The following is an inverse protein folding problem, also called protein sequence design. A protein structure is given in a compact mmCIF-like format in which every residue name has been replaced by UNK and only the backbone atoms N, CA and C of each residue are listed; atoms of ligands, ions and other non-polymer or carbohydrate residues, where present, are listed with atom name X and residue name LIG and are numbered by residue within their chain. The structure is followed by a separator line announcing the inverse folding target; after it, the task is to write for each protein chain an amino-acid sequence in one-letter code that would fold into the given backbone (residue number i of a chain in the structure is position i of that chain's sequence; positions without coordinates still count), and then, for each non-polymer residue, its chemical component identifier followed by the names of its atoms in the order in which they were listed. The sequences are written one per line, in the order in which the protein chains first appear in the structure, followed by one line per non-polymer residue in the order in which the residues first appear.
data_IF_113188676644
#
_entry.id   IF_113188676644
#
_cell.length_a   1.000
_cell.length_b   1.000
_cell.length_c   1.000
_cell.angle_alpha   90.00
_cell.angle_beta   90.00
_cell.angle_gamma   90.00
#
_symmetry.space_group_name_H-M   'P 1'
#
loop_
_entity.id
_entity.type
_entity.pdbx_description
1 polymer ?
#
# COMPACT_ATOMS: atom_id res chain seq x y z
N UNK A 1 -4.46 -7.54 9.35
CA UNK A 1 -4.23 -5.79 10.60
C UNK A 1 -5.28 -5.25 9.93
N UNK A 2 -6.01 -4.94 11.59
CA UNK A 2 -6.82 -4.25 11.34
C UNK A 2 -6.24 -2.60 12.12
N UNK A 3 -7.77 -1.14 12.42
CA UNK A 3 -7.17 -0.38 12.84
C UNK A 3 -6.46 -0.17 14.27
N UNK A 4 -7.45 -1.23 15.40
CA UNK A 4 -6.58 -1.68 16.32
C UNK A 4 -5.69 -2.09 17.05
N UNK A 5 -4.93 -2.64 15.63
CA UNK A 5 -3.91 -3.27 15.38
C UNK A 5 -2.68 -2.09 15.46
N UNK A 6 -3.17 -1.10 14.69
CA UNK A 6 -2.35 0.01 14.44
C UNK A 6 -1.87 1.39 15.31
N UNK A 7 -0.61 1.59 15.68
CA UNK A 7 -0.14 2.33 17.36
C UNK A 7 -0.88 3.33 16.67
N UNK A 8 -1.66 4.35 17.79
CA UNK A 8 -1.66 5.54 17.40
C UNK A 8 -3.01 5.67 16.15
N UNK A 9 -2.83 7.12 16.14
CA UNK A 9 -3.50 7.91 14.79
C UNK A 9 -4.97 7.81 15.13
N UNK A 10 -5.50 7.88 16.25
CA UNK A 10 -6.99 7.60 16.60
C UNK A 10 -7.81 8.66 15.37
N UNK A 11 -7.54 9.83 15.45
CA UNK A 11 -8.07 11.07 14.68
C UNK A 11 -8.59 10.32 12.93
N UNK A 12 -7.49 10.09 12.73
CA UNK A 12 -6.78 9.08 11.02
C UNK A 12 -7.71 8.08 11.18
N UNK A 13 -8.21 7.25 11.94
CA UNK A 13 -8.27 6.23 11.46
C UNK A 13 -10.07 6.31 11.54
N UNK A 14 -10.37 7.42 12.53
CA UNK A 14 -11.91 7.71 12.62
C UNK A 14 -12.39 8.62 11.20
N UNK A 15 -11.42 9.34 10.90
CA UNK A 15 -11.82 9.81 9.48
C UNK A 15 -11.96 9.48 8.13
N UNK A 16 -10.91 8.29 8.27
CA UNK A 16 -11.09 7.05 7.17
C UNK A 16 -12.18 6.08 7.28
N UNK A 17 -12.80 5.84 8.37
CA UNK A 17 -13.84 4.88 8.63
C UNK A 17 -14.98 5.88 8.14
N UNK A 18 -15.13 6.93 8.43
CA UNK A 18 -16.72 8.08 8.50
C UNK A 18 -16.09 8.07 6.78
N UNK A 19 -15.20 8.58 6.04
CA UNK A 19 -15.45 8.44 4.53
C UNK A 19 -16.01 7.14 4.04
N UNK A 20 -15.31 6.10 4.80
CA UNK A 20 -15.97 5.07 3.55
C UNK A 20 -17.43 4.44 3.71
N UNK A 21 -18.05 4.83 5.37
CA UNK A 21 -19.36 4.66 5.58
C UNK A 21 -20.28 5.92 5.01
N UNK A 22 -19.63 7.13 4.80
CA UNK A 22 -20.11 8.39 3.59
C UNK A 22 -19.93 7.44 2.64
N UNK A 23 -18.92 7.08 1.61
CA UNK A 23 -19.44 6.94 0.52
C UNK A 23 -18.21 7.45 -0.38
N UNK A 24 -17.64 8.46 0.35
CA UNK A 24 -16.80 9.35 -0.25
C UNK A 24 -15.08 9.00 -0.26
N UNK A 25 -15.27 8.15 -1.08
CA UNK A 25 -13.59 7.64 -1.04
C UNK A 25 -12.75 8.14 -2.33
N UNK A 26 -11.96 8.99 -2.34
CA UNK A 26 -10.90 9.10 -3.81
C UNK A 26 -10.45 7.56 -3.80
N UNK A 27 -10.87 7.83 -5.53
CA UNK A 27 -9.91 7.15 -6.38
C UNK A 27 -8.22 6.57 -5.97
N UNK A 28 -7.70 7.59 -5.74
CA UNK A 28 -5.96 8.03 -4.98
C UNK A 28 -5.93 8.57 -4.17
N UNK A 29 -5.46 7.69 -2.87
CA UNK A 29 -4.97 8.55 -1.79
C UNK A 29 -3.59 8.33 -1.41
N UNK A 30 -2.51 9.55 -0.86
CA UNK A 30 -1.55 9.37 -0.71
C UNK A 30 -1.11 9.28 0.96
N UNK A 31 -1.24 8.24 1.56
CA UNK A 31 -0.54 8.49 3.01
C UNK A 31 1.19 8.88 2.72
N UNK A 32 0.84 9.86 3.63
CA UNK A 32 2.38 10.54 3.84
C UNK A 32 3.11 10.32 5.44
N UNK A 33 4.09 9.96 5.24
CA UNK A 33 5.03 9.95 6.73
C UNK A 33 6.06 9.55 6.94
N UNK A 34 6.69 10.06 8.00
CA UNK A 34 8.44 9.27 8.17
C UNK A 34 8.22 7.93 8.21
N UNK A 35 9.18 7.02 7.76
CA UNK A 35 9.26 5.60 7.98
C UNK A 35 9.55 5.57 9.71
N UNK A 36 8.14 4.46 9.99
CA UNK A 36 7.90 4.13 11.47
C UNK A 36 7.00 5.05 12.23
N UNK A 37 6.86 5.95 11.42
CA UNK A 37 4.90 6.61 12.13
C UNK A 37 3.55 5.44 11.45
N UNK A 38 4.09 4.48 10.89
CA UNK A 38 3.30 3.79 10.60
C UNK A 38 1.96 3.83 9.37
N UNK A 39 2.66 4.78 8.41
CA UNK A 39 2.04 4.99 7.38
C UNK A 39 1.37 3.42 6.61
N UNK A 40 2.01 2.41 6.55
CA UNK A 40 2.04 0.90 6.01
C UNK A 40 0.60 0.31 6.48
N UNK A 41 1.25 0.25 7.76
CA UNK A 41 -0.16 -0.54 8.82
C UNK A 41 -1.29 0.12 8.50
N UNK A 42 -1.54 1.60 8.14
CA UNK A 42 -2.39 2.05 8.86
C UNK A 42 -3.37 2.04 7.01
N UNK A 43 -2.38 1.98 6.36
CA UNK A 43 -2.87 1.80 4.95
C UNK A 43 -3.50 0.30 4.94
N UNK A 44 -2.87 -0.48 5.16
CA UNK A 44 -2.65 -2.08 5.12
C UNK A 44 -4.31 -1.94 5.98
N UNK A 45 -4.71 -1.66 7.17
CA UNK A 45 -5.76 -1.85 8.11
C UNK A 45 -6.94 -1.14 7.29
N UNK A 46 -6.78 0.32 6.30
CA UNK A 46 -8.06 0.67 5.81
C UNK A 46 -8.32 0.07 4.60
N UNK A 47 -7.48 -0.58 3.64
CA UNK A 47 -7.86 -1.81 2.67
C UNK A 47 -8.45 -2.88 3.00
N UNK A 48 -8.15 -3.61 4.69
CA UNK A 48 -9.02 -4.84 4.86
C UNK A 48 -10.54 -4.23 5.52
N UNK A 49 -10.40 -2.69 5.86
CA UNK A 49 -11.70 -1.95 6.17
C UNK A 49 -12.54 -1.97 4.86
N UNK A 50 -12.27 -1.48 3.83
CA UNK A 50 -12.84 -1.63 2.77
C UNK A 50 -13.72 -3.09 1.92
N UNK A 51 -12.73 -4.18 2.57
CA UNK A 51 -12.87 -5.71 1.87
C UNK A 51 -14.07 -5.96 3.02
N UNK A 52 -14.28 -5.07 4.29
CA UNK A 52 -14.55 -6.03 4.89
C UNK A 52 -16.14 -6.23 4.57
N UNK A 53 -16.68 -7.90 4.71
CA UNK A 53 -18.38 -7.65 4.59
C UNK A 53 -19.05 -7.49 5.66
N UNK A 54 -18.48 -7.27 7.39
CA UNK A 54 -19.27 -7.05 8.28
C UNK A 54 -18.63 -6.11 8.86
N UNK A 55 -18.75 -4.99 8.29
CA UNK A 55 -17.88 -3.69 8.77
C UNK A 55 -18.53 -3.32 10.21
N UNK A 56 -17.87 -3.34 11.49
CA UNK A 56 -18.35 -2.77 12.83
C UNK A 56 -18.20 -1.57 12.61
N UNK A 57 -18.64 -0.39 13.92
CA UNK A 57 -18.33 0.32 13.87
C UNK A 57 -17.19 1.55 13.83
N UNK A 58 -16.12 0.90 14.67
CA UNK A 58 -15.05 1.21 14.48
C UNK A 58 -13.90 0.42 13.90
N UNK A 59 -14.16 -0.22 13.41
CA UNK A 59 -13.14 -1.46 12.70
C UNK A 59 -13.71 -2.42 11.50
N UNK A 60 -12.81 -3.25 10.99
CA UNK A 60 -13.55 -4.53 10.08
C UNK A 60 -13.49 -5.47 10.90
N UNK A 61 -14.06 -6.61 10.95
CA UNK A 61 -14.82 -7.51 11.77
C UNK A 61 -13.47 -8.66 12.05
N UNK A 62 -12.49 -8.73 11.20
CA UNK A 62 -11.49 -9.83 11.18
C UNK A 62 -11.73 -11.01 11.33
N UNK A 63 -13.14 -11.36 10.65
CA UNK A 63 -13.22 -12.91 10.91
C UNK A 63 -13.89 -13.10 9.35
N UNK A 64 -15.11 -12.30 8.67
CA UNK A 64 -15.33 -12.81 7.45
C UNK A 64 -14.34 -12.94 6.59
N UNK A 65 -14.72 -13.78 5.25
CA UNK A 65 -13.74 -14.24 4.78
C UNK A 65 -12.53 -13.27 3.73
N UNK A 66 -13.22 -11.85 3.58
CA UNK A 66 -12.82 -11.16 2.95
C UNK A 66 -11.51 -10.58 3.88
N UNK A 67 -11.72 -10.50 5.03
CA UNK A 67 -10.74 -10.19 6.54
C UNK A 67 -9.59 -11.03 6.16
N UNK A 68 -10.09 -12.34 6.41
CA UNK A 68 -8.80 -13.54 6.22
C UNK A 68 -8.35 -13.22 5.47
N UNK A 69 -8.57 -13.35 4.06
CA UNK A 69 -7.81 -13.06 3.20
C UNK A 69 -6.79 -12.05 3.04
N UNK A 70 -7.43 -10.97 3.20
CA UNK A 70 -6.42 -9.97 3.57
C UNK A 70 -5.16 -9.46 4.56
N UNK A 71 -5.73 -10.35 5.54
CA UNK A 71 -4.86 -10.20 7.12
C UNK A 71 -4.07 -11.33 6.39
N UNK A 72 -3.83 -12.37 5.53
CA UNK A 72 -2.95 -13.23 4.86
C UNK A 72 -2.31 -12.36 3.69
N UNK A 73 -2.87 -11.20 3.54
CA UNK A 73 -2.56 -10.59 2.12
C UNK A 73 -2.33 -11.21 0.65
N UNK A 74 -3.20 -12.06 0.76
CA UNK A 74 -3.90 -12.85 -0.15
C UNK A 74 -5.38 -12.82 -0.86
N UNK A 75 -6.12 -11.42 -0.31
CA UNK A 75 -7.31 -10.95 -0.96
C UNK A 75 -6.92 -10.71 -2.53
N UNK A 76 -7.65 -11.52 -3.71
CA UNK A 76 -7.37 -11.65 -5.08
C UNK A 76 -7.60 -10.12 -5.87
N UNK A 77 -8.31 -9.14 -5.02
CA UNK A 77 -8.75 -7.55 -5.39
C UNK A 77 -7.73 -7.00 -4.63
N UNK A 78 -6.56 -7.37 -3.91
CA UNK A 78 -5.56 -6.71 -3.02
C UNK A 78 -4.11 -6.67 -3.89
N UNK A 79 -3.89 -6.19 -4.63
CA UNK A 79 -2.13 -6.18 -5.18
C UNK A 79 -1.59 -4.81 -4.64
N UNK A 80 -0.08 -5.64 -5.05
CA UNK A 80 0.86 -4.42 -4.03
C UNK A 80 2.18 -4.43 -5.57
N UNK A 81 2.76 -3.40 -5.21
CA UNK A 81 3.93 -3.02 -6.10
C UNK A 81 4.91 -2.12 -5.35
N UNK A 82 6.35 -2.59 -4.85
CA UNK A 82 6.69 -2.50 -4.19
C UNK A 82 8.24 -2.19 -4.43
N UNK A 83 9.50 -1.44 -4.07
CA UNK A 83 10.62 -1.27 -4.92
C UNK A 83 11.67 -2.95 -4.33
N UNK A 84 11.87 -2.91 -5.04
CA UNK A 84 12.63 -4.37 -5.45
C UNK A 84 14.30 -4.59 -5.99
N UNK A 85 15.15 -5.26 -6.23
CA UNK A 85 16.36 -5.28 -6.66
C UNK A 85 16.36 -5.93 -7.81
N UNK A 86 16.45 -5.36 -8.85
CA UNK A 86 16.35 -6.12 -10.39
C UNK A 86 17.66 -7.31 -10.25
N UNK A 87 17.52 -8.15 -10.74
CA UNK A 87 18.33 -9.63 -11.59
C UNK A 87 18.11 -9.13 -12.83
N UNK A 88 19.23 -8.40 -13.19
CA UNK A 88 20.11 -7.89 -14.20
C UNK A 88 20.68 -9.58 -15.10
N UNK A 89 20.68 -10.34 -14.61
CA UNK A 89 21.13 -11.37 -15.03
C UNK A 89 19.83 -12.28 -15.83
N UNK A 90 18.74 -11.79 -15.68
CA UNK A 90 17.37 -12.49 -15.41
C UNK A 90 16.78 -12.29 -17.29
N UNK A 91 16.61 -13.09 -18.11
CA UNK A 91 16.23 -12.94 -19.28
C UNK A 91 14.61 -12.07 -19.11
N UNK A 92 13.97 -12.55 -18.16
CA UNK A 92 12.83 -11.62 -17.18
C UNK A 92 12.93 -10.67 -16.68
N UNK A 93 12.39 -9.40 -17.12
CA UNK A 93 11.89 -8.62 -16.20
C UNK A 93 11.89 -9.12 -14.37
N UNK A 94 12.72 -8.73 -13.20
CA UNK A 94 11.67 -8.67 -12.02
C UNK A 94 10.81 -7.91 -11.29
N UNK A 95 9.40 -8.28 -11.14
CA UNK A 95 8.63 -7.32 -10.31
C UNK A 95 8.16 -7.95 -9.11
N UNK A 96 7.64 -6.98 -8.66
CA UNK A 96 6.96 -7.01 -7.38
C UNK A 96 6.71 -8.80 -6.39
N UNK A 97 5.72 -9.16 -7.83
CA UNK A 97 5.23 -10.51 -7.41
C UNK A 97 6.32 -11.58 -7.53
N UNK A 98 7.41 -11.62 -7.88
CA UNK A 98 8.21 -11.93 -7.86
C UNK A 98 9.17 -12.22 -6.20
N UNK A 99 8.63 -11.05 -5.38
CA UNK A 99 9.16 -11.20 -4.06
C UNK A 99 7.55 -11.01 -2.84
N UNK A 100 6.84 -11.68 -3.37
CA UNK A 100 5.51 -11.51 -2.92
C UNK A 100 5.52 -12.11 -1.70
N UNK A 101 6.39 -13.56 -1.64
CA UNK A 101 6.31 -14.14 -0.37
C UNK A 101 7.18 -13.45 0.95
N UNK A 102 8.55 -12.50 0.31
CA UNK A 102 9.01 -12.46 1.63
C UNK A 102 8.47 -10.89 1.61
N UNK A 103 7.46 -10.40 1.03
CA UNK A 103 6.78 -8.93 1.39
C UNK A 103 5.48 -9.55 2.51
N UNK A 104 5.01 -10.65 2.08
CA UNK A 104 4.17 -10.90 3.18
C UNK A 104 4.34 -11.45 4.41
N UNK A 105 6.01 -11.73 4.71
CA UNK A 105 6.82 -12.41 6.07
C UNK A 105 7.11 -11.56 6.52
N UNK A 106 7.92 -10.22 5.92
CA UNK A 106 7.91 -8.77 6.37
C UNK A 106 7.08 -7.99 7.03
N UNK A 107 5.98 -8.25 6.57
CA UNK A 107 4.82 -7.94 6.71
C UNK A 107 4.22 -8.09 8.62
N UNK A 108 4.06 -9.38 8.35
CA UNK A 108 3.95 -10.05 9.44
C UNK A 108 4.78 -10.34 10.82
N UNK A 109 6.16 -9.88 10.13
CA UNK A 109 7.16 -9.74 11.29
C UNK A 109 7.37 -8.61 12.08
N UNK A 110 7.36 -7.47 11.41
CA UNK A 110 7.27 -6.00 11.31
C UNK A 110 6.52 -5.03 10.12
N UNK A 111 5.47 -4.66 10.24
CA UNK A 111 4.49 -4.14 9.46
C UNK A 111 5.30 -2.05 9.70
N UNK A 112 6.02 -1.81 10.43
CA UNK A 112 6.77 -0.66 10.66
C UNK A 112 8.20 -0.46 10.33
N UNK A 113 8.52 -1.40 9.22
CA UNK A 113 9.87 -1.60 8.73
C UNK A 113 10.36 -0.76 7.57
N UNK A 114 11.14 -0.06 7.80
CA UNK A 114 11.61 0.98 6.27
C UNK A 114 12.18 0.56 4.84
N UNK A 115 12.70 1.16 4.06
CA UNK A 115 13.21 0.74 2.92
C UNK A 115 14.47 -0.34 2.80
N UNK A 116 15.45 0.73 3.72
CA UNK A 116 16.57 -0.17 4.16
C UNK A 116 16.15 -2.07 4.68
N UNK A 117 15.28 -1.89 6.11
CA UNK A 117 15.13 -3.41 6.28
C UNK A 117 14.82 -3.96 5.29
N UNK A 118 13.75 -3.83 4.24
CA UNK A 118 13.14 -4.47 3.22
C UNK A 118 14.31 -4.57 2.44
N UNK A 119 15.19 -4.11 1.94
CA UNK A 119 16.26 -4.08 0.93
C UNK A 119 17.44 -5.30 1.09
N UNK A 120 17.77 -4.98 2.81
CA UNK A 120 18.50 -5.86 3.64
C UNK A 120 17.46 -7.59 3.18
N UNK A 121 16.22 -7.45 3.34
CA UNK A 121 15.76 -8.88 3.35
C UNK A 121 15.80 -9.28 2.11
N UNK A 122 15.53 -8.82 0.39
CA UNK A 122 15.96 -9.12 -0.13
C UNK A 122 17.38 -9.30 -1.37
N UNK A 123 18.23 -8.52 -0.73
CA UNK A 123 19.48 -8.45 -1.27
C UNK A 123 20.45 -8.36 -0.58
N UNK A 124 21.16 -9.56 -0.33
CA UNK A 124 22.60 -9.35 0.43
C UNK A 124 23.28 -7.98 0.02
N UNK A 125 23.56 -7.94 -1.00
CA UNK A 125 24.71 -6.88 -1.59
C UNK A 125 24.21 -5.71 -1.18
N UNK A 126 23.01 -5.42 -0.42
CA UNK A 126 22.44 -3.63 -0.39
C UNK A 126 22.28 -3.16 -1.45
N UNK A 127 21.84 -3.46 -3.16
CA UNK A 127 21.67 -2.69 -4.08
C UNK A 127 20.60 -1.78 -3.96
N UNK A 128 20.93 -1.06 -4.41
CA UNK A 128 18.95 0.02 -4.49
C UNK A 128 18.07 -0.72 -5.34
N UNK A 129 17.17 -0.48 -4.42
CA UNK A 129 15.80 -1.36 -4.89
C UNK A 129 14.92 -0.13 -5.68
N UNK A 130 14.35 -0.64 -6.53
CA UNK A 130 13.42 0.54 -7.56
C UNK A 130 12.21 0.08 -7.85
N UNK A 131 11.92 0.70 -8.27
CA UNK A 131 9.87 0.25 -8.93
C UNK A 131 10.29 0.48 -10.74
N UNK A 132 10.36 -0.12 -11.27
CA UNK A 132 10.85 -0.38 -12.37
C UNK A 132 9.65 0.10 -13.72
N UNK A 133 9.86 0.23 -14.71
CA UNK A 133 8.74 0.27 -15.86
C UNK A 133 8.14 -0.77 -16.17
N UNK A 134 8.39 -1.99 -15.91
CA UNK A 134 7.76 -3.47 -16.24
C UNK A 134 6.91 -3.81 -14.72
N UNK A 135 7.03 -3.15 -13.75
CA UNK A 135 5.79 -3.25 -12.49
C UNK A 135 4.48 -2.47 -13.06
N UNK A 136 4.36 -1.06 -13.89
CA UNK A 136 3.35 -0.13 -14.45
C UNK A 136 2.78 -1.06 -15.21
N UNK A 137 3.80 -2.04 -16.00
CA UNK A 137 2.65 -2.73 -17.17
C UNK A 137 2.03 -4.05 -16.27
N UNK A 138 2.64 -4.69 -15.20
CA UNK A 138 2.07 -5.23 -14.16
C UNK A 138 0.69 -4.96 -13.88
N UNK A 139 1.36 -3.74 -12.82
CA UNK A 139 -0.15 -2.73 -12.66
C UNK A 139 -1.16 -2.98 -13.06
N UNK A 140 -1.29 -2.25 -14.77
CA UNK A 140 -2.11 -2.67 -15.43
C UNK A 140 -2.53 -3.83 -15.64
N UNK A 141 -1.97 -4.75 -15.91
CA UNK A 141 -3.20 -6.10 -16.65
C UNK A 141 -3.74 -6.60 -15.53
N UNK A 142 -3.43 -6.11 -13.76
CA UNK A 142 -4.12 -6.33 -12.76
C UNK A 142 -5.24 -5.81 -12.71
N UNK A 143 -5.38 -4.44 -12.75
CA UNK A 143 -6.62 -3.34 -12.68
C UNK A 143 -7.29 -3.91 -14.16
N UNK A 144 -7.14 -4.04 -15.28
CA UNK A 144 -7.54 -4.51 -16.36
C UNK A 144 -8.35 -5.46 -16.14
N UNK A 145 -8.15 -6.58 -15.27
CA UNK A 145 -8.91 -7.82 -14.82
C UNK A 145 -10.36 -7.33 -14.04
N UNK A 146 -11.50 -7.89 -14.24
CA UNK A 146 -12.75 -7.80 -13.48
C UNK A 146 -12.43 -8.33 -12.09
N UNK A 147 -12.84 -7.61 -10.60
CA UNK A 147 -13.03 -7.39 -10.01
C UNK A 147 -13.37 -8.66 -9.55
N UNK A 148 -12.55 -9.75 -8.33
CA UNK A 148 -12.90 -11.38 -8.29
C UNK A 148 -13.85 -11.03 -7.22
N UNK A 149 -13.95 -10.58 -6.18
CA UNK A 149 -15.06 -10.64 -4.79
C UNK A 149 -15.03 -9.45 -4.21
N UNK A 150 -14.71 -8.57 -4.33
CA UNK A 150 -14.40 -7.33 -4.02
C UNK A 150 -15.72 -5.93 -4.39
N UNK A 151 -15.95 -5.84 -3.69
CA UNK A 151 -16.60 -3.89 -4.90
C UNK A 151 -15.75 -3.11 -5.09
N UNK A 152 -14.02 -3.19 -4.67
CA UNK A 152 -12.99 -2.45 -5.32
C UNK A 152 -12.11 -3.27 -5.62
N UNK A 153 -10.97 -3.03 -6.78
CA UNK A 153 -9.30 -3.91 -7.04
C UNK A 153 -8.71 -2.31 -5.87
N UNK A 154 -8.02 -3.17 -5.22
CA UNK A 154 -7.03 -1.54 -4.53
C UNK A 154 -5.05 -2.14 -4.83
N UNK A 155 -5.14 -1.28 -5.40
CA UNK A 155 -3.56 -1.37 -5.92
C UNK A 155 -2.68 -0.64 -4.93
N UNK A 156 -2.26 -1.18 -4.10
CA UNK A 156 -1.33 -0.27 -2.57
C UNK A 156 0.19 -0.66 -3.22
N UNK A 157 0.88 0.47 -3.25
CA UNK A 157 2.18 0.85 -3.70
C UNK A 157 2.79 1.62 -2.92
N UNK A 158 3.69 0.88 -2.57
CA UNK A 158 4.59 1.03 -1.04
C UNK A 158 5.97 2.00 -1.63
N UNK A 159 6.64 3.26 -1.38
CA UNK A 159 7.59 3.77 -1.64
C UNK A 159 7.16 4.17 -3.21
N UNK A 160 6.35 4.71 -3.73
CA UNK A 160 6.14 4.96 -5.08
C UNK A 160 7.11 6.05 -6.10
N UNK A 161 7.83 6.50 -4.41
CA UNK A 161 9.19 7.81 -4.61
C UNK A 161 10.20 6.84 -5.31
N UNK A 162 10.60 6.00 -4.76
CA UNK A 162 11.15 4.94 -5.94
C UNK A 162 11.09 4.32 -7.09
N UNK A 163 10.16 4.35 -7.82
CA UNK A 163 9.68 4.63 -9.46
C UNK A 163 10.18 5.26 -9.98
N UNK A 164 11.54 4.95 -10.49
CA UNK A 164 11.68 5.52 -12.00
C UNK A 164 10.82 6.13 -12.75
N UNK A 165 11.11 7.35 -13.93
CA UNK A 165 10.70 8.12 -14.77
C UNK A 165 9.94 7.33 -15.57
N UNK A 166 10.08 6.39 -16.22
CA UNK A 166 9.40 5.91 -17.18
C UNK A 166 8.00 4.97 -16.41
N UNK A 167 8.33 4.32 -15.00
CA UNK A 167 7.00 4.23 -14.81
C UNK A 167 6.22 4.83 -14.04
N UNK A 168 6.82 6.02 -13.20
CA UNK A 168 5.98 7.55 -12.90
C UNK A 168 4.98 7.90 -13.78
N UNK A 169 5.51 8.02 -15.13
CA UNK A 169 5.08 8.61 -16.52
C UNK A 169 3.88 7.79 -16.62
N UNK A 170 3.75 6.24 -16.53
CA UNK A 170 2.42 5.49 -17.16
C UNK A 170 1.48 5.05 -15.95
N UNK A 171 2.27 5.16 -14.87
CA UNK A 171 1.43 5.42 -13.49
C UNK A 171 0.53 6.62 -13.24
N UNK A 172 1.03 7.98 -14.06
CA UNK A 172 0.14 8.99 -14.03
C UNK A 172 -1.01 9.14 -15.39
N UNK A 173 -1.08 8.46 -16.12
CA UNK A 173 -2.06 8.06 -17.21
C UNK A 173 -3.19 7.36 -15.96
N UNK A 174 -2.53 6.66 -15.38
CA UNK A 174 -3.66 5.44 -14.99
C UNK A 174 -4.13 5.89 -13.59
N UNK A 175 -3.67 7.28 -13.01
CA UNK A 175 -4.11 7.90 -11.97
C UNK A 175 -5.23 8.84 -12.58
N UNK A 176 -4.94 9.40 -13.57
CA UNK A 176 -5.99 10.41 -14.26
C UNK A 176 -7.10 9.51 -14.67
N UNK A 177 -7.53 8.23 -15.03
CA UNK A 177 -8.38 7.56 -16.22
C UNK A 177 -8.17 5.82 -15.01
N UNK A 178 -8.81 6.15 -14.47
CA UNK A 178 -8.23 4.89 -12.89
C UNK A 178 -9.41 3.73 -14.19
N UNK A 179 -9.17 2.36 -13.89
CA UNK A 179 -9.99 1.31 -13.90
C UNK A 179 -11.74 1.38 -13.52
N UNK A 180 -13.02 1.20 -13.80
CA UNK A 180 -13.60 1.11 -12.77
C UNK A 180 -13.32 0.37 -11.63
N UNK A 181 -14.26 1.15 -10.33
CA UNK A 181 -13.71 0.36 -8.93
C UNK A 181 -12.39 0.18 -8.97
N UNK A 182 -11.19 0.99 -9.10
CA UNK A 182 -10.19 0.74 -8.78
C UNK A 182 -9.49 2.04 -7.59
N UNK A 183 -8.90 1.33 -6.71
CA UNK A 183 -8.64 2.43 -5.79
C UNK A 183 -7.03 2.30 -5.36
N UNK A 184 -5.88 3.42 -5.51
CA UNK A 184 -4.75 3.55 -5.29
C UNK A 184 -4.52 3.95 -3.83
N UNK A 185 -3.53 3.17 -3.37
CA UNK A 185 -3.15 3.46 -2.09
C UNK A 185 -1.40 3.41 -2.02
N UNK A 186 -1.31 4.58 -2.27
CA UNK A 186 0.00 5.38 -2.29
C UNK A 186 0.99 5.63 -0.83
N UNK A 187 1.79 4.61 -0.21
CA UNK A 187 2.12 4.91 0.88
C UNK A 187 3.89 5.53 0.64
N UNK A 188 4.16 6.45 1.21
CA UNK A 188 4.96 7.13 1.03
C UNK A 188 6.18 7.72 2.48
N UNK A 189 6.99 7.00 2.36
CA UNK A 189 8.03 8.05 3.34
C UNK A 189 8.48 9.45 3.27
N UNK A 190 9.13 9.36 1.94
CA UNK A 190 9.77 10.60 2.08
C UNK A 190 8.72 11.29 0.62
N UNK A 191 7.62 11.84 0.75
CA UNK A 191 6.62 12.12 -0.26
C UNK A 191 7.34 13.98 -0.92
N UNK A 192 8.04 13.98 -0.47
CA UNK A 192 8.75 14.99 -1.87
C UNK A 192 9.70 14.87 -2.19
N UNK A 193 9.71 13.60 -2.47
CA UNK A 193 11.07 12.85 -3.61
C UNK A 193 9.97 12.42 -4.67
N UNK A 194 8.77 12.62 -4.07
CA UNK A 194 7.48 11.69 -4.98
C UNK A 194 7.14 12.99 -6.17
N UNK A 195 6.92 12.70 -7.55
CA UNK A 195 6.58 13.61 -8.50
C UNK A 195 5.44 14.53 -8.47
N UNK A 196 5.35 15.95 -8.47
CA UNK A 196 4.31 16.89 -7.85
C UNK A 196 2.95 16.43 -8.70
N UNK A 197 3.35 15.95 -9.79
CA UNK A 197 1.83 15.36 -10.68
C UNK A 197 1.67 14.33 -10.38
N UNK A 198 1.88 12.85 -9.27
CA UNK A 198 1.45 12.63 -9.03
C UNK A 198 0.76 12.87 -7.68
N UNK A 199 1.69 13.62 -6.62
CA UNK A 199 0.66 14.45 -5.50
C UNK A 199 -0.51 15.37 -6.07
N UNK A 200 -0.54 15.82 -6.67
CA UNK A 200 -1.66 16.43 -6.95
C UNK A 200 -2.91 15.80 -7.37
N UNK A 201 -2.49 14.36 -8.20
CA UNK A 201 -3.50 13.80 -8.30
C UNK A 201 -4.08 13.05 -6.98
N UNK A 202 -3.27 12.80 -5.94
CA UNK A 202 -3.72 12.12 -5.03
C UNK A 202 -4.29 12.55 -3.58
N UNK A 203 -5.59 12.04 -2.94
CA UNK A 203 -5.73 13.19 -1.67
C UNK A 203 -4.32 12.69 -1.07
N UNK A 204 -4.15 13.38 -0.62
CA UNK A 204 -2.82 13.61 0.84
C UNK A 204 -3.86 13.50 2.20
N UNK A 205 -3.10 12.54 2.93
CA UNK A 205 -3.55 11.68 3.99
C UNK A 205 -2.37 11.77 4.80
N UNK A 206 -1.48 12.52 5.67
CA UNK A 206 -0.80 13.00 6.03
C UNK A 206 -0.68 12.30 7.56
N UNK A 207 0.37 11.12 8.04
CA UNK A 207 0.13 10.36 9.01
C UNK A 207 1.38 10.83 9.97
N UNK A 208 1.08 11.39 11.09
CA UNK A 208 1.85 12.07 11.95
C UNK A 208 2.87 11.14 13.02
N UNK A 209 3.53 11.61 13.37
CA UNK A 209 4.33 10.79 14.60
C UNK A 209 3.50 10.32 15.59
N UNK A 210 4.00 8.92 15.76
CA UNK A 210 3.39 8.61 16.93
C UNK A 210 3.98 8.83 18.35
N UNK A 211 3.33 9.13 19.01
CA UNK A 211 3.20 9.53 20.52
C UNK A 211 3.77 8.54 21.13
N UNK A 212 5.14 9.34 21.68
CA UNK A 212 6.29 8.42 22.41
C UNK A 212 5.53 7.46 23.65
N UNK A 213 4.47 8.48 24.45
CA UNK A 213 3.82 7.43 25.52
C UNK A 213 3.31 6.31 24.93
N UNK A 214 2.84 6.22 23.82
CA UNK A 214 2.00 5.09 22.68
C UNK A 214 2.75 3.91 22.79
N UNK A 215 4.43 4.25 22.35
CA UNK A 215 5.74 3.24 22.04
C UNK A 215 5.50 2.63 22.91
N UNK A 216 5.95 2.81 24.51
CA UNK A 216 6.17 2.14 25.63
C UNK A 216 5.05 0.87 25.99
N UNK A 217 3.68 1.31 24.87
CA UNK A 217 2.34 -0.06 25.52
C UNK A 217 2.94 -1.32 25.17
N UNK A 218 3.64 -1.26 24.00
CA UNK A 218 3.89 -2.28 22.74
C UNK A 218 5.30 -3.05 22.91
#
# INVERSE_FOLDING_TARGET
MRFKEVIGQQKLKSDLIRAVLADKISHAQLFSGQAGYGTLPLALAYAQFLFCEQKQKDDSCGECASCQKVEKLQHPDLHFAFPIVPNDNSNKPSISDDFISDWREQIKENPYFNLVDWTKKIDVKERNAVIRVDESKEILRKLSLKSFEGSYKIMLIWNPEEMNTACSNKLLKILEEPPAQTLFLLVSDKPDNLLLTIQSRTQKIRVPKIELALLSEY
#
